data_IF_258030083043
#
_entry.id   IF_258030083043
#
_cell.length_a   1.000
_cell.length_b   1.000
_cell.length_c   1.000
_cell.angle_alpha   90.00
_cell.angle_beta   90.00
_cell.angle_gamma   90.00
#
_symmetry.space_group_name_H-M   'P 1'
#
loop_
_entity.id
_entity.type
_entity.pdbx_description
1 polymer ?
#
# COMPACT_ATOMS: atom_id res chain seq x y z
N UNK A 1 26.20 45.73 -4.08
CA UNK A 1 25.68 44.74 -4.91
C UNK A 1 26.13 43.71 -4.88
N UNK A 2 27.21 43.35 -5.36
CA UNK A 2 27.37 41.65 -5.30
C UNK A 2 27.27 40.87 -4.01
N UNK A 3 27.00 41.02 -2.82
CA UNK A 3 26.82 40.48 -1.61
C UNK A 3 25.19 40.17 -1.30
N UNK A 4 24.21 40.80 -2.02
CA UNK A 4 22.95 40.88 -1.90
C UNK A 4 22.76 39.69 -3.04
N UNK A 5 23.27 39.46 -3.84
CA UNK A 5 22.83 38.47 -5.19
C UNK A 5 23.15 36.92 -4.02
N UNK A 6 24.35 36.72 -3.94
CA UNK A 6 24.52 35.75 -2.78
C UNK A 6 23.59 35.13 -1.76
N UNK A 7 22.86 36.06 -1.30
CA UNK A 7 22.11 35.91 0.07
C UNK A 7 20.99 35.14 -0.89
N UNK A 8 20.25 35.71 -1.99
CA UNK A 8 19.07 35.75 -2.19
C UNK A 8 19.64 34.30 -2.90
N UNK A 9 20.50 33.54 -3.59
CA UNK A 9 20.31 32.64 -3.99
C UNK A 9 20.78 31.18 -3.20
N UNK A 10 21.28 31.41 -2.17
CA UNK A 10 20.91 30.65 -0.92
C UNK A 10 20.05 30.22 -0.36
N UNK A 11 18.84 31.34 -0.50
CA UNK A 11 17.56 31.53 -0.01
C UNK A 11 16.49 30.60 -1.24
N UNK A 12 17.16 30.90 -2.15
CA UNK A 12 16.14 29.65 -3.22
C UNK A 12 16.48 28.27 -3.21
N UNK A 13 18.12 28.14 -3.12
CA UNK A 13 18.04 26.87 -2.71
C UNK A 13 17.86 25.87 -1.45
N UNK A 14 17.63 26.54 -0.84
CA UNK A 14 17.01 25.84 0.88
C UNK A 14 16.14 25.93 0.60
N UNK A 15 14.55 26.88 0.05
CA UNK A 15 13.25 26.45 -0.34
C UNK A 15 13.10 25.26 -1.01
N UNK A 16 14.08 25.20 -2.04
CA UNK A 16 14.38 23.73 -3.17
C UNK A 16 14.39 22.20 -2.89
N UNK A 17 14.37 22.36 -1.32
CA UNK A 17 14.60 20.95 -0.50
C UNK A 17 13.34 20.78 0.44
N UNK A 18 11.85 21.27 0.59
CA UNK A 18 10.98 21.10 0.68
C UNK A 18 10.42 20.25 -0.09
N UNK A 19 11.09 19.48 -0.63
CA UNK A 19 10.53 17.92 -1.77
C UNK A 19 9.73 17.56 -0.64
N UNK A 20 8.46 17.75 -0.57
CA UNK A 20 7.52 17.41 0.10
C UNK A 20 7.29 15.74 -0.45
N UNK A 21 7.74 15.18 1.08
CA UNK A 21 8.32 13.44 0.61
C UNK A 21 6.78 12.90 0.81
N UNK A 22 5.93 12.55 -0.20
CA UNK A 22 4.82 12.11 -0.24
C UNK A 22 4.68 10.91 0.65
N UNK A 23 4.12 10.51 1.89
CA UNK A 23 3.64 9.21 2.66
C UNK A 23 3.61 8.04 1.27
N UNK A 24 4.27 6.96 1.80
CA UNK A 24 4.38 5.73 0.94
C UNK A 24 3.40 4.87 2.10
N UNK A 25 2.88 4.02 1.44
CA UNK A 25 2.22 2.98 2.05
C UNK A 25 2.53 1.37 1.27
N UNK A 26 2.34 0.36 2.18
CA UNK A 26 2.52 -0.93 1.76
C UNK A 26 1.17 -1.71 2.42
N UNK A 27 0.96 -2.66 1.35
CA UNK A 27 0.08 -3.63 1.97
C UNK A 27 0.54 -4.97 1.28
N UNK A 28 0.67 -5.58 2.68
CA UNK A 28 1.53 -6.87 2.38
C UNK A 28 0.57 -8.00 2.48
N UNK A 29 0.44 -8.99 1.65
CA UNK A 29 -0.79 -10.29 1.47
C UNK A 29 0.22 -11.07 2.08
N UNK A 30 -0.87 -12.07 2.85
CA UNK A 30 -0.06 -13.59 2.57
C UNK A 30 -0.89 -14.46 2.53
N UNK A 31 -0.45 -15.48 2.08
CA UNK A 31 -1.38 -16.76 1.96
C UNK A 31 -1.22 -17.77 2.64
N UNK A 32 -2.00 -17.96 3.37
CA UNK A 32 -1.97 -19.37 4.61
C UNK A 32 -3.14 -20.53 4.24
N UNK A 33 -3.79 -20.13 2.99
CA UNK A 33 -4.62 -20.84 2.31
C UNK A 33 -4.01 -21.87 1.51
N UNK A 34 -4.49 -23.67 1.53
CA UNK A 34 -3.24 -24.61 0.70
C UNK A 34 -3.29 -24.41 -0.78
N UNK A 35 -4.09 -23.45 -1.52
CA UNK A 35 -4.35 -23.47 -2.63
C UNK A 35 -3.97 -22.17 -2.94
N UNK A 36 -3.72 -21.76 -4.33
CA UNK A 36 -3.68 -20.23 -5.11
C UNK A 36 -5.07 -19.24 -4.64
N UNK A 37 -4.83 -18.10 -3.96
CA UNK A 37 -5.87 -17.54 -4.47
C UNK A 37 -6.24 -16.67 -5.44
N UNK A 38 -6.86 -15.53 -5.56
CA UNK A 38 -7.21 -14.20 -6.15
C UNK A 38 -7.40 -13.49 -5.13
N UNK A 39 -6.45 -12.13 -5.20
CA UNK A 39 -6.50 -11.14 -3.95
C UNK A 39 -6.97 -9.97 -5.30
N UNK A 40 -7.76 -9.21 -4.80
CA UNK A 40 -8.17 -7.60 -5.46
C UNK A 40 -7.16 -6.67 -4.65
N UNK A 41 -7.22 -6.09 -5.52
CA UNK A 41 -6.00 -4.54 -5.08
C UNK A 41 -7.15 -3.74 -5.74
N UNK A 42 -7.04 -2.12 -4.95
CA UNK A 42 -8.30 -1.55 -5.54
C UNK A 42 -7.51 0.11 -4.33
N UNK A 43 -6.65 0.74 -5.53
CA UNK A 43 -6.66 2.44 -5.13
C UNK A 43 -8.14 3.06 -5.65
N UNK A 44 -7.96 4.55 -4.99
CA UNK A 44 -9.15 5.11 -5.31
C UNK A 44 -9.26 5.90 -6.93
N UNK A 45 -9.25 5.03 -8.06
CA UNK A 45 -9.79 5.69 -9.03
C UNK A 45 -10.33 4.45 -9.91
N UNK A 46 -11.09 3.97 -8.91
CA UNK A 46 -12.61 2.66 -9.31
C UNK A 46 -11.58 1.42 -9.80
N UNK A 47 -10.49 1.16 -10.07
CA UNK A 47 -9.48 0.24 -10.90
C UNK A 47 -9.06 -0.67 -9.90
N UNK A 48 -9.91 -2.40 -9.99
CA UNK A 48 -9.70 -3.11 -9.67
C UNK A 48 -9.05 -3.80 -10.38
N UNK A 49 -7.86 -4.39 -9.62
CA UNK A 49 -7.33 -5.48 -9.82
C UNK A 49 -6.85 -6.37 -9.53
N UNK A 50 -7.02 -7.85 -9.80
CA UNK A 50 -6.99 -8.93 -9.50
C UNK A 50 -5.81 -9.87 -9.64
N UNK A 51 -4.90 -10.28 -8.85
CA UNK A 51 -4.02 -11.34 -9.18
C UNK A 51 -3.98 -12.52 -8.30
N UNK A 52 -2.83 -13.53 -8.95
CA UNK A 52 -2.78 -14.72 -8.11
C UNK A 52 -1.84 -14.48 -6.84
N UNK A 53 -2.19 -15.07 -5.76
CA UNK A 53 -1.09 -15.55 -4.65
C UNK A 53 -1.24 -17.01 -4.37
N UNK A 54 -0.07 -17.55 -4.72
CA UNK A 54 0.25 -19.03 -4.00
C UNK A 54 0.63 -19.34 -2.84
N UNK A 55 -0.03 -20.21 -2.63
CA UNK A 55 0.07 -20.97 -0.86
C UNK A 55 1.72 -20.66 -0.45
N UNK A 56 2.06 -20.16 0.48
CA UNK A 56 3.11 -19.38 1.45
C UNK A 56 3.56 -18.03 0.97
N UNK A 57 2.87 -17.73 -0.40
CA UNK A 57 3.75 -16.62 -0.93
C UNK A 57 3.28 -15.59 -0.09
N UNK A 58 4.49 -14.79 -0.22
CA UNK A 58 4.21 -13.08 0.26
C UNK A 58 3.81 -12.25 -0.61
N UNK A 59 2.92 -11.66 -1.04
CA UNK A 59 2.73 -10.22 -2.18
C UNK A 59 2.87 -9.23 -1.61
N UNK A 60 3.50 -7.80 -2.04
CA UNK A 60 3.74 -6.40 -1.69
C UNK A 60 3.51 -5.85 -2.63
N UNK A 61 2.70 -4.78 -2.20
CA UNK A 61 1.87 -3.55 -3.18
C UNK A 61 2.04 -2.18 -2.45
N UNK A 62 2.41 -1.68 -2.82
CA UNK A 62 2.99 -0.20 -2.94
C UNK A 62 2.02 0.79 -3.04
N UNK A 63 2.15 1.51 -2.14
CA UNK A 63 1.16 3.33 -2.71
C UNK A 63 1.67 4.34 -2.54
N UNK A 64 0.88 5.22 -2.87
CA UNK A 64 1.04 6.86 -2.74
C UNK A 64 0.25 7.09 -1.52
N UNK A 65 0.12 7.50 -0.64
CA UNK A 65 -0.62 7.60 0.96
C UNK A 65 -0.88 9.13 0.53
N UNK A 66 -1.79 9.60 0.01
CA UNK A 66 -1.87 11.15 -0.06
C UNK A 66 -3.25 10.94 0.12
N UNK A 67 -3.74 12.26 0.81
CA UNK A 67 -5.75 12.28 1.15
C UNK A 67 -6.47 12.47 0.47
N UNK A 68 -6.64 11.21 0.57
CA UNK A 68 -8.02 10.94 -1.10
C UNK A 68 -7.20 9.55 -2.00
N UNK A 69 -6.13 9.18 -1.20
CA UNK A 69 -5.57 8.07 -2.04
C UNK A 69 -4.99 7.01 -1.25
N UNK A 70 -6.01 6.54 -0.10
CA UNK A 70 -5.91 5.72 0.56
C UNK A 70 -6.46 4.74 0.30
N UNK A 71 -6.12 3.03 0.64
CA UNK A 71 -6.41 1.95 -0.18
C UNK A 71 -7.28 1.58 0.73
N UNK A 72 -8.73 1.25 0.19
CA UNK A 72 -10.06 0.89 0.81
C UNK A 72 -9.87 -0.51 1.50
N UNK A 73 -8.94 -1.01 2.52
CA UNK A 73 -8.52 -2.04 3.63
C UNK A 73 -9.55 -3.23 3.66
N UNK A 74 -10.68 -2.25 4.16
CA UNK A 74 -11.81 -2.98 4.11
C UNK A 74 -12.80 -3.55 2.65
N UNK A 75 -12.70 -3.11 1.68
CA UNK A 75 -13.21 -3.34 0.54
C UNK A 75 -12.06 -4.46 -0.40
N UNK A 76 -11.01 -4.76 0.30
CA UNK A 76 -10.21 -6.09 -0.30
C UNK A 76 -10.53 -7.56 0.06
N UNK A 77 -10.41 -8.13 -1.01
CA UNK A 77 -11.23 -9.65 -0.83
C UNK A 77 -9.98 -9.77 -1.24
N UNK A 78 -10.16 -11.39 -1.41
CA UNK A 78 -9.46 -12.63 -2.06
C UNK A 78 -11.14 -13.60 -2.23
N UNK A 79 -10.55 -14.48 -3.55
CA UNK A 79 -11.19 -15.58 -3.90
C UNK A 79 -11.16 -17.11 -3.24
N UNK A 80 -11.82 -17.82 -2.58
CA UNK A 80 -11.43 -19.29 -2.82
C UNK A 80 -12.42 -20.03 -3.01
N UNK A 81 -12.47 -20.95 -3.34
CA UNK A 81 -13.71 -21.41 -4.24
C UNK A 81 -14.81 -20.58 -4.25
N UNK A 82 -14.07 -19.73 -5.26
CA UNK A 82 -15.42 -18.71 -6.39
C UNK A 82 -16.05 -17.98 -5.30
N UNK A 83 -15.77 -18.03 -4.00
CA UNK A 83 -16.41 -16.67 -2.76
C UNK A 83 -16.09 -16.07 -2.30
N UNK A 84 -15.87 -15.07 -2.43
CA UNK A 84 -15.74 -13.64 -1.80
C UNK A 84 -15.22 -13.58 -0.39
N UNK A 85 -14.03 -13.60 0.15
CA UNK A 85 -13.67 -13.97 1.43
C UNK A 85 -13.20 -12.32 2.04
N UNK A 86 -13.15 -11.87 3.47
CA UNK A 86 -13.08 -11.01 3.48
C UNK A 86 -11.39 -11.46 4.46
N UNK A 87 -10.39 -10.76 3.89
CA UNK A 87 -9.20 -10.62 5.07
C UNK A 87 -8.95 -10.69 6.39
N UNK A 88 -8.32 -11.90 7.01
CA UNK A 88 -7.78 -10.87 8.42
C UNK A 88 -6.83 -10.08 8.42
N UNK A 89 -7.48 -8.31 8.74
CA UNK A 89 -6.45 -7.46 8.41
C UNK A 89 -5.50 -7.00 9.80
N UNK A 90 -4.10 -6.67 10.00
CA UNK A 90 -3.43 -6.41 10.53
C UNK A 90 -2.72 -4.94 10.17
N UNK A 91 -2.86 -3.38 11.00
CA UNK A 91 -2.51 -2.28 10.85
C UNK A 91 -0.97 -2.74 11.77
N UNK A 92 -0.19 -2.30 10.58
CA UNK A 92 1.25 -2.43 10.15
C UNK A 92 2.49 -0.67 10.97
N UNK A 93 1.71 0.09 10.73
CA UNK A 93 1.56 1.36 10.41
C UNK A 93 0.88 2.16 10.23
N UNK A 94 0.27 3.39 9.94
CA UNK A 94 -0.97 4.62 9.50
C UNK A 94 -1.23 4.41 8.06
N UNK A 95 -0.19 4.33 7.30
CA UNK A 95 -0.55 3.60 5.89
C UNK A 95 -0.32 2.30 5.42
N UNK A 96 0.30 1.60 6.35
CA UNK A 96 0.94 -0.39 5.83
C UNK A 96 -0.21 -1.16 6.81
N UNK A 97 -0.75 -2.05 6.00
CA UNK A 97 -1.42 -3.38 6.27
C UNK A 97 -0.52 -4.38 6.08
N UNK A 98 -1.07 -5.83 6.92
CA UNK A 98 -0.72 -6.85 6.48
C UNK A 98 -2.21 -7.51 5.96
N UNK A 99 -2.60 -8.50 5.23
CA UNK A 99 -3.68 -9.04 5.28
C UNK A 99 -3.04 -10.32 5.11
N UNK A 100 -4.40 -11.37 5.29
CA UNK A 100 -4.12 -12.58 6.03
C UNK A 100 -5.32 -13.66 5.62
N UNK A 101 -4.99 -13.89 4.22
CA UNK A 101 -6.08 -15.20 4.10
C UNK A 101 -5.86 -16.63 5.06
N UNK A 102 -7.27 -17.29 4.92
CA UNK A 102 -7.11 -18.48 6.25
C UNK A 102 -6.07 -18.10 7.35
N UNK A 103 -6.64 -17.48 7.92
CA UNK A 103 -5.70 -17.08 8.86
C UNK A 103 -6.20 -18.07 10.18
N UNK A 104 -6.94 -18.86 10.21
CA UNK A 104 -6.96 -20.05 11.26
C UNK A 104 -5.59 -20.87 10.70
N UNK A 105 -4.88 -21.11 9.65
CA UNK A 105 -3.64 -21.80 9.38
C UNK A 105 -2.41 -21.07 9.54
N UNK A 106 -2.52 -20.25 10.43
CA UNK A 106 -1.29 -18.99 10.43
C UNK A 106 -0.64 -19.28 11.89
N UNK A 107 -0.31 -20.90 12.07
CA UNK A 107 -0.22 -21.09 13.46
C UNK A 107 1.19 -21.58 13.25
#
# INVERSE_FOLDING_TARGET
MKRFSIIILIIFFSTSCLALSQAKGVVIYHNYCTHTIKATWKIENNQEYIFSIKPSQIERRFYIAEKGNQVEIDKLYFIKDGIKQKFNTKAISENSYMLISCSENSK
#
